data_IF_190397241136
#
_entry.id   IF_190397241136
#
_cell.length_a   1.000
_cell.length_b   1.000
_cell.length_c   1.000
_cell.angle_alpha   90.00
_cell.angle_beta   90.00
_cell.angle_gamma   90.00
#
_symmetry.space_group_name_H-M   'P 1'
#
loop_
_entity.id
_entity.type
_entity.pdbx_description
1 polymer ?
#
# COMPACT_ATOMS: atom_id res chain seq x y z
N UNK A 1 -19.00 -2.16 -20.92
CA UNK A 1 -18.90 -0.85 -19.79
C UNK A 1 -17.45 -1.74 -18.47
N UNK A 2 -16.76 -1.44 -18.63
CA UNK A 2 -15.99 -2.27 -17.31
C UNK A 2 -16.42 -2.07 -15.76
N UNK A 3 -16.49 -3.06 -15.16
CA UNK A 3 -16.85 -2.89 -13.89
C UNK A 3 -15.65 -2.72 -12.80
N UNK A 4 -15.61 -1.10 -12.13
CA UNK A 4 -14.22 -1.06 -11.38
C UNK A 4 -14.91 -0.39 -10.17
N UNK A 5 -14.01 -1.22 -9.11
CA UNK A 5 -14.23 -0.78 -7.89
C UNK A 5 -13.07 -0.64 -7.15
N UNK A 6 -13.01 0.86 -6.74
CA UNK A 6 -11.82 1.16 -6.00
C UNK A 6 -12.54 1.50 -4.59
N UNK A 7 -11.71 0.29 -3.42
CA UNK A 7 -12.55 0.53 -1.87
C UNK A 7 -12.03 1.24 -1.17
N UNK A 8 -12.54 2.22 -0.41
CA UNK A 8 -12.05 3.64 0.52
C UNK A 8 -12.02 3.02 1.72
N UNK A 9 -10.90 2.84 2.35
CA UNK A 9 -11.39 2.09 3.73
C UNK A 9 -11.14 3.16 4.88
N UNK A 10 -12.46 3.43 5.53
CA UNK A 10 -12.36 3.85 6.95
C UNK A 10 -12.70 3.15 7.70
N UNK A 11 -12.21 3.87 9.18
CA UNK A 11 -12.07 3.11 10.27
C UNK A 11 -12.68 4.35 11.67
N UNK A 12 -13.54 5.31 11.23
CA UNK A 12 -13.87 6.35 11.88
C UNK A 12 -15.12 7.42 11.14
N UNK A 13 -15.60 7.73 11.58
CA UNK A 13 -16.28 8.99 11.14
C UNK A 13 -15.49 9.92 11.02
N UNK A 14 -15.33 10.31 9.67
CA UNK A 14 -14.56 11.46 9.25
C UNK A 14 -14.99 11.67 7.58
N UNK A 15 -14.61 12.73 7.12
CA UNK A 15 -14.74 12.99 5.58
C UNK A 15 -13.88 11.91 4.74
N UNK A 16 -14.80 12.09 3.72
CA UNK A 16 -14.34 10.62 2.63
C UNK A 16 -14.89 11.57 1.32
N UNK A 17 -14.58 11.11 -0.16
CA UNK A 17 -15.16 11.45 -1.25
C UNK A 17 -15.84 10.37 -1.94
N UNK A 18 -17.35 10.53 -2.12
CA UNK A 18 -18.27 9.95 -2.85
C UNK A 18 -18.15 9.64 -4.41
N UNK A 19 -17.89 8.19 -4.92
CA UNK A 19 -18.09 8.27 -6.26
C UNK A 19 -18.59 7.17 -6.82
N UNK A 20 -19.08 6.92 -8.04
CA UNK A 20 -19.51 5.50 -7.82
C UNK A 20 -18.66 4.18 -8.49
N UNK A 21 -17.94 4.37 -8.56
CA UNK A 21 -16.53 3.56 -8.71
C UNK A 21 -15.85 3.48 -7.20
N UNK A 22 -15.84 4.18 -6.44
CA UNK A 22 -15.73 3.95 -5.10
C UNK A 22 -16.44 3.67 -4.19
N UNK A 23 -16.18 2.11 -3.43
CA UNK A 23 -16.76 1.44 -2.73
C UNK A 23 -15.98 1.42 -1.26
N UNK A 24 -16.78 2.45 -0.23
CA UNK A 24 -16.56 3.04 0.94
C UNK A 24 -16.66 1.31 2.10
N UNK A 25 -15.69 1.55 2.54
CA UNK A 25 -15.59 0.23 3.26
C UNK A 25 -15.23 0.58 5.14
N UNK A 26 -16.00 0.09 5.68
CA UNK A 26 -15.50 0.54 7.35
C UNK A 26 -14.81 -1.26 7.86
N UNK A 27 -13.41 -0.96 8.21
CA UNK A 27 -12.29 -1.43 8.49
C UNK A 27 -12.21 -1.56 9.98
N UNK A 28 -12.43 -3.23 9.93
CA UNK A 28 -12.48 -3.15 11.62
C UNK A 28 -13.99 -3.29 12.07
N UNK A 29 -14.83 -3.14 11.61
CA UNK A 29 -16.15 -3.54 12.08
C UNK A 29 -16.36 -4.12 13.29
N UNK A 30 -15.89 -5.57 13.00
CA UNK A 30 -16.19 -6.74 14.06
C UNK A 30 -16.37 -5.96 15.47
N UNK A 31 -14.72 -5.08 15.66
CA UNK A 31 -13.98 -4.10 16.75
C UNK A 31 -15.11 -2.88 17.26
N UNK A 32 -15.79 -2.52 15.65
CA UNK A 32 -15.93 -0.54 16.24
C UNK A 32 -17.89 -1.00 16.88
N UNK A 33 -17.75 -0.25 17.79
CA UNK A 33 -19.13 0.18 18.01
C UNK A 33 -20.27 1.14 17.04
N UNK A 34 -19.21 1.78 16.60
CA UNK A 34 -19.52 3.07 15.52
C UNK A 34 -20.92 2.53 14.19
N UNK A 35 -21.38 2.74 14.05
CA UNK A 35 -22.33 2.58 12.57
C UNK A 35 -21.99 3.79 11.81
N UNK A 36 -21.11 3.71 10.77
CA UNK A 36 -21.08 4.95 9.61
C UNK A 36 -22.11 4.54 8.58
N UNK A 37 -23.08 3.66 8.85
CA UNK A 37 -24.08 3.57 7.59
C UNK A 37 -23.50 2.84 6.01
N UNK A 38 -22.42 2.40 6.23
CA UNK A 38 -21.38 2.28 4.88
C UNK A 38 -20.84 0.34 5.39
N UNK A 39 -20.47 -0.33 3.85
CA UNK A 39 -20.31 -1.41 4.19
C UNK A 39 -19.50 -2.08 5.15
N UNK A 40 -19.48 -2.89 6.04
CA UNK A 40 -18.32 -3.36 7.14
C UNK A 40 -18.02 -4.16 6.17
N UNK A 41 -16.22 -4.11 6.51
CA UNK A 41 -15.25 -5.27 6.28
C UNK A 41 -15.60 -6.96 7.43
N UNK A 42 -16.69 -6.69 8.04
CA UNK A 42 -17.09 -8.02 8.85
C UNK A 42 -18.08 -9.06 8.14
N UNK A 43 -18.89 -8.47 7.26
CA UNK A 43 -19.82 -9.71 6.41
C UNK A 43 -19.01 -10.69 5.61
N UNK A 44 -19.67 -12.09 5.49
CA UNK A 44 -19.19 -13.22 4.54
C UNK A 44 -18.23 -13.70 5.37
N UNK A 45 -17.19 -13.83 4.40
CA UNK A 45 -15.42 -14.52 4.46
C UNK A 45 -14.78 -12.86 4.94
N UNK A 46 -14.33 -13.22 6.26
CA UNK A 46 -13.77 -12.25 6.22
C UNK A 46 -12.69 -12.33 7.72
N UNK A 47 -11.87 -11.14 7.90
CA UNK A 47 -10.97 -11.04 8.67
C UNK A 47 -10.80 -9.55 9.94
N UNK A 48 -12.15 -9.43 9.68
CA UNK A 48 -12.55 -8.12 10.56
C UNK A 48 -11.54 -7.86 11.67
N UNK A 49 -12.00 -9.16 12.64
CA UNK A 49 -11.23 -8.76 13.54
C UNK A 49 -9.65 -8.38 13.82
N UNK A 50 -9.11 -9.16 13.16
CA UNK A 50 -7.70 -8.94 12.84
C UNK A 50 -7.14 -7.24 12.76
N UNK A 51 -7.92 -6.56 12.54
CA UNK A 51 -7.78 -5.25 11.31
C UNK A 51 -6.25 -4.40 12.89
N UNK A 52 -6.50 -4.61 13.95
CA UNK A 52 -5.73 -3.97 14.92
C UNK A 52 -4.12 -4.03 14.26
N UNK A 53 -3.63 -5.26 13.71
CA UNK A 53 -2.72 -5.92 13.21
C UNK A 53 -2.53 -5.96 11.34
N UNK A 54 -3.85 -6.33 10.59
CA UNK A 54 -3.63 -6.11 9.58
C UNK A 54 -3.80 -4.93 8.87
N UNK A 55 -4.83 -4.16 9.43
CA UNK A 55 -5.23 -2.82 9.09
C UNK A 55 -6.16 -2.63 7.58
N UNK A 56 -5.61 -1.93 6.57
CA UNK A 56 -6.38 -1.82 5.50
C UNK A 56 -6.54 -3.44 4.86
N UNK A 57 -5.62 -4.22 5.16
CA UNK A 57 -5.70 -6.01 4.36
C UNK A 57 -6.65 -6.20 4.24
N UNK A 58 -7.65 -6.04 5.93
CA UNK A 58 -9.06 -6.68 6.13
C UNK A 58 -9.87 -6.38 5.03
N UNK A 59 -10.39 -5.00 4.81
CA UNK A 59 -11.07 -4.87 3.60
C UNK A 59 -10.40 -5.93 2.74
N UNK A 60 -9.18 -5.92 1.91
CA UNK A 60 -9.01 -6.24 0.55
C UNK A 60 -9.19 -7.88 1.00
N UNK A 61 -9.02 -8.55 2.05
CA UNK A 61 -9.81 -9.74 2.18
C UNK A 61 -11.03 -9.95 1.95
N UNK A 62 -11.89 -8.54 2.40
CA UNK A 62 -12.98 -9.06 2.62
C UNK A 62 -13.66 -8.74 1.52
N UNK A 63 -13.17 -8.23 0.46
CA UNK A 63 -13.09 -7.65 -1.30
C UNK A 63 -12.93 -8.81 -2.38
N UNK A 64 -11.45 -9.39 -1.62
CA UNK A 64 -11.04 -10.74 -2.73
C UNK A 64 -12.34 -12.06 -1.99
N UNK A 65 -13.15 -12.27 -1.08
CA UNK A 65 -13.94 -13.37 -0.71
C UNK A 65 -15.38 -13.02 -1.25
N UNK A 66 -15.85 -11.79 -0.82
CA UNK A 66 -17.12 -11.65 -0.96
C UNK A 66 -17.84 -11.21 -2.44
N UNK A 67 -16.77 -9.66 -2.82
CA UNK A 67 -16.98 -9.18 -4.34
C UNK A 67 -16.83 -10.41 -5.75
N UNK A 68 -18.15 -9.86 -6.52
CA UNK A 68 -18.29 -10.71 -7.68
C UNK A 68 -18.07 -9.99 -8.46
N UNK A 69 -18.20 -10.53 -9.94
CA UNK A 69 -18.23 -9.70 -11.35
C UNK A 69 -17.06 -8.37 -11.39
N UNK A 70 -16.53 -8.01 -11.03
CA UNK A 70 -15.53 -6.75 -10.84
C UNK A 70 -13.83 -7.58 -11.93
N UNK A 71 -13.81 -6.58 -13.06
CA UNK A 71 -12.78 -6.58 -14.14
C UNK A 71 -11.58 -5.68 -13.68
N UNK A 72 -12.01 -4.47 -12.84
CA UNK A 72 -10.74 -3.66 -11.64
C UNK A 72 -10.72 -3.56 -10.13
N UNK A 73 -10.03 -4.29 -9.62
CA UNK A 73 -10.03 -3.68 -8.32
C UNK A 73 -9.00 -2.93 -7.35
N UNK A 74 -9.37 -2.10 -6.92
CA UNK A 74 -8.21 -0.57 -6.01
C UNK A 74 -8.60 -0.62 -4.88
N UNK A 75 -7.39 0.17 -4.35
CA UNK A 75 -7.57 0.24 -2.81
C UNK A 75 -6.91 1.76 -2.30
N UNK A 76 -7.51 2.24 -1.68
CA UNK A 76 -7.21 3.82 -1.18
C UNK A 76 -8.35 4.19 0.11
N UNK A 77 -7.73 5.57 0.71
CA UNK A 77 -8.08 5.51 2.04
C UNK A 77 -8.88 6.67 1.99
N UNK A 78 -9.51 6.69 3.49
CA UNK A 78 -10.79 7.97 3.25
C UNK A 78 -10.14 9.61 2.94
N UNK A 79 -8.90 9.26 3.33
CA UNK A 79 -8.54 10.71 3.09
C UNK A 79 -6.82 10.75 1.90
N UNK A 80 -6.43 9.30 1.39
CA UNK A 80 -5.90 9.55 0.26
C UNK A 80 -6.18 9.03 -0.92
N UNK A 81 -6.29 9.78 -1.95
CA UNK A 81 -7.10 9.00 -3.22
C UNK A 81 -5.62 9.27 -4.61
N UNK A 82 -6.12 8.69 -5.79
CA UNK A 82 -5.01 9.00 -7.09
C UNK A 82 -5.81 10.40 -7.63
N UNK A 83 -4.54 11.11 -7.71
CA UNK A 83 -4.96 12.41 -8.57
C UNK A 83 -4.75 12.19 -9.95
N UNK A 84 -5.72 11.76 -10.98
CA UNK A 84 -6.46 11.73 -12.54
C UNK A 84 -6.31 13.35 -12.58
N UNK A 85 -6.69 14.03 -12.30
CA UNK A 85 -6.93 15.41 -13.01
C UNK A 85 -6.11 16.22 -12.63
N UNK A 86 -4.76 16.28 -12.38
CA UNK A 86 -3.52 16.93 -11.98
C UNK A 86 -4.17 18.38 -11.05
N UNK A 87 -4.76 18.18 -9.80
CA UNK A 87 -4.87 18.85 -8.58
C UNK A 87 -3.71 18.83 -7.78
N UNK A 88 -3.23 18.21 -7.74
CA UNK A 88 -1.88 17.96 -6.92
C UNK A 88 -0.81 19.31 -7.38
N UNK A 89 -0.09 19.97 -6.88
CA UNK A 89 1.46 20.68 -7.05
C UNK A 89 2.28 19.70 -7.67
N UNK A 90 2.19 20.04 -9.02
CA UNK A 90 3.26 19.92 -9.91
C UNK A 90 4.75 19.71 -9.18
N UNK A 91 5.08 18.64 -9.26
CA UNK A 91 6.66 17.85 -8.98
C UNK A 91 6.82 17.40 -8.16
N UNK A 92 5.62 17.00 -6.79
CA UNK A 92 5.37 16.18 -5.54
C UNK A 92 5.05 14.87 -5.95
N UNK A 93 4.79 14.05 -5.26
CA UNK A 93 4.46 12.68 -5.33
C UNK A 93 3.14 12.79 -4.61
N UNK A 94 2.78 13.58 -3.93
CA UNK A 94 1.37 14.17 -3.61
C UNK A 94 1.69 15.44 -2.91
N UNK A 95 0.13 16.01 -3.04
CA UNK A 95 -0.37 17.51 -2.07
C UNK A 95 -1.37 17.07 -1.02
N UNK A 96 -0.96 17.61 0.17
CA UNK A 96 -1.84 17.66 1.36
C UNK A 96 -3.06 19.05 0.97
N UNK A 97 -4.28 19.25 1.31
CA UNK A 97 -5.29 20.02 0.96
C UNK A 97 -6.15 19.74 2.66
N UNK A 98 -6.18 20.51 3.28
CA UNK A 98 -7.33 21.16 4.04
C UNK A 98 -8.60 19.91 3.89
N UNK A 99 -8.98 19.36 5.18
CA UNK A 99 -10.11 18.05 4.75
C UNK A 99 -11.54 19.21 4.65
N UNK A 100 -11.54 20.33 4.82
CA UNK A 100 -12.71 21.05 4.23
C UNK A 100 -12.86 21.40 2.31
N UNK A 101 -11.60 21.25 1.86
CA UNK A 101 -11.47 21.05 0.61
C UNK A 101 -12.22 19.86 -0.08
N UNK A 102 -12.39 18.56 0.36
CA UNK A 102 -12.56 17.42 0.66
C UNK A 102 -13.80 17.28 -0.74
N UNK A 103 -14.61 18.07 -0.76
CA UNK A 103 -15.85 17.99 -2.01
C UNK A 103 -15.22 18.92 -2.84
N UNK A 104 -14.58 19.45 -2.98
CA UNK A 104 -13.97 20.12 -4.41
C UNK A 104 -12.91 19.18 -4.84
N UNK A 105 -12.61 18.57 -5.00
CA UNK A 105 -11.56 17.85 -5.64
C UNK A 105 -12.80 16.36 -6.21
N UNK A 106 -12.17 16.61 -7.51
CA UNK A 106 -12.45 15.26 -8.97
C UNK A 106 -11.72 13.64 -8.52
N UNK A 107 -12.02 12.96 -7.98
CA UNK A 107 -11.81 11.64 -7.77
C UNK A 107 -12.17 10.52 -9.01
N UNK A 108 -13.04 11.05 -10.29
CA UNK A 108 -13.13 10.46 -11.01
C UNK A 108 -11.85 9.49 -12.10
N UNK A 109 -12.81 8.21 -12.61
CA UNK A 109 -11.92 7.70 -13.15
C UNK A 109 -11.90 7.88 -14.68
N UNK A 110 -11.10 8.63 -15.12
CA UNK A 110 -11.03 9.08 -16.52
C UNK A 110 -10.77 7.61 -17.63
N UNK A 111 -11.04 7.75 -18.88
CA UNK A 111 -10.99 6.62 -19.66
C UNK A 111 -10.04 6.15 -19.79
N UNK A 112 -8.95 7.22 -20.06
CA UNK A 112 -7.45 6.80 -20.10
C UNK A 112 -6.61 5.83 -19.17
N UNK A 113 -7.25 5.93 -18.26
CA UNK A 113 -6.54 5.27 -16.72
C UNK A 113 -7.33 3.79 -17.05
N UNK A 114 -8.57 3.77 -17.42
CA UNK A 114 -9.07 2.58 -18.43
C UNK A 114 -8.99 1.67 -18.83
N UNK A 115 -8.12 2.46 -20.19
CA UNK A 115 -7.43 1.99 -21.13
C UNK A 115 -5.59 1.85 -20.74
N UNK A 116 -5.58 2.36 -19.82
CA UNK A 116 -4.25 1.52 -19.42
C UNK A 116 -4.50 0.13 -18.58
N UNK A 117 -5.47 0.15 -17.75
CA UNK A 117 -5.65 -0.98 -16.84
C UNK A 117 -6.05 -2.46 -18.46
N UNK A 118 -6.64 -2.17 -18.78
CA UNK A 118 -7.41 -2.87 -20.41
C UNK A 118 -5.82 -3.36 -20.86
N UNK A 119 -5.01 -2.83 -20.82
CA UNK A 119 -3.52 -2.68 -21.03
C UNK A 119 -2.31 -3.65 -20.26
N UNK A 120 -2.82 -3.83 -19.52
CA UNK A 120 -2.50 -4.42 -18.24
C UNK A 120 -1.37 -3.72 -17.17
N UNK A 121 -1.31 -2.18 -17.02
CA UNK A 121 -1.15 -1.46 -16.59
C UNK A 121 -1.69 -1.61 -14.69
N UNK A 122 -0.59 -1.75 -13.51
CA UNK A 122 -1.58 -1.22 -12.42
C UNK A 122 -1.19 0.08 -12.24
N UNK A 123 -1.87 0.77 -11.82
CA UNK A 123 -2.07 1.95 -10.75
C UNK A 123 -1.87 1.82 -9.82
N UNK A 124 -0.47 2.79 -9.51
CA UNK A 124 0.05 2.69 -8.48
C UNK A 124 0.29 4.54 -7.82
N UNK A 125 0.72 4.65 -6.61
CA UNK A 125 1.19 5.84 -6.00
C UNK A 125 2.56 6.33 -6.85
N UNK A 126 3.10 7.78 -7.19
CA UNK A 126 4.14 8.24 -7.36
C UNK A 126 4.86 7.58 -6.03
N UNK A 127 6.10 6.87 -6.50
CA UNK A 127 7.36 6.09 -5.21
C UNK A 127 7.42 7.30 -4.44
N UNK A 128 8.05 7.12 -3.29
CA UNK A 128 8.82 7.79 -1.99
C UNK A 128 10.28 6.95 -2.10
N UNK A 129 10.82 7.92 -2.11
CA UNK A 129 12.54 7.66 -2.14
C UNK A 129 13.07 7.92 -0.45
N UNK A 130 13.50 6.70 0.30
CA UNK A 130 14.07 6.63 1.60
C UNK A 130 15.83 7.12 1.02
N UNK A 131 16.03 7.34 2.31
CA UNK A 131 17.57 8.00 2.23
C UNK A 131 18.76 6.18 2.44
N UNK A 132 18.03 5.42 2.42
CA UNK A 132 19.16 4.09 2.80
C UNK A 132 17.90 2.62 2.34
N UNK A 133 18.09 1.45 2.37
CA UNK A 133 17.71 0.45 1.51
C UNK A 133 16.58 0.27 2.46
N UNK A 134 15.24 -0.37 1.39
CA UNK A 134 13.98 -0.32 1.87
C UNK A 134 13.82 -1.35 3.23
N UNK A 135 15.17 -2.33 3.20
CA UNK A 135 15.23 -3.22 4.37
C UNK A 135 15.35 -2.48 5.72
N UNK A 136 16.87 -1.33 5.51
CA UNK A 136 17.59 -0.64 6.62
C UNK A 136 15.96 0.18 6.98
N UNK A 137 15.71 0.70 5.93
CA UNK A 137 14.28 1.97 6.22
C UNK A 137 13.46 0.88 7.12
N UNK A 138 12.37 -0.18 6.96
CA UNK A 138 12.19 -0.94 7.69
C UNK A 138 12.64 -1.20 8.96
N UNK A 139 14.10 -1.50 8.98
CA UNK A 139 14.32 -1.63 10.52
C UNK A 139 15.02 -0.62 11.81
N UNK A 140 14.91 0.71 10.49
CA UNK A 140 14.99 1.72 11.44
C UNK A 140 13.54 2.47 12.05
N UNK A 141 12.23 1.74 11.37
CA UNK A 141 11.05 2.55 12.25
C UNK A 141 10.33 1.15 13.11
N UNK A 142 10.41 -0.24 12.29
CA UNK A 142 9.94 -1.46 13.08
C UNK A 142 11.08 -2.50 13.44
N UNK A 143 9.86 -3.30 14.35
CA UNK A 143 11.16 -4.37 14.29
C UNK A 143 11.68 -4.82 13.54
N UNK A 144 13.14 -5.36 13.68
CA UNK A 144 13.59 -5.83 12.34
C UNK A 144 13.65 -7.09 12.38
N UNK A 145 13.53 -8.39 13.40
CA UNK A 145 13.17 -9.47 13.46
C UNK A 145 12.16 -10.02 12.55
N UNK A 146 11.21 -9.30 13.05
CA UNK A 146 9.34 -9.37 11.83
C UNK A 146 10.49 -9.08 10.63
N UNK A 147 10.69 -8.49 10.10
CA UNK A 147 11.36 -8.36 8.64
C UNK A 147 12.11 -9.98 8.34
N UNK A 148 12.73 -10.40 8.84
CA UNK A 148 13.79 -11.15 8.82
C UNK A 148 12.89 -12.83 8.72
N UNK A 149 12.21 -12.54 10.33
CA UNK A 149 11.09 -13.72 9.99
C UNK A 149 10.31 -13.50 8.07
N UNK A 150 10.23 -12.44 8.12
CA UNK A 150 9.32 -12.11 6.77
C UNK A 150 10.40 -13.10 5.35
N UNK A 151 11.54 -12.42 5.29
CA UNK A 151 12.53 -12.71 4.44
C UNK A 151 12.48 -14.42 4.70
N UNK A 152 12.79 -15.05 5.79
CA UNK A 152 12.67 -16.32 6.09
C UNK A 152 11.59 -17.38 5.00
N UNK A 153 10.39 -16.67 5.84
CA UNK A 153 8.90 -17.08 5.04
C UNK A 153 9.13 -17.21 3.10
N UNK A 154 9.17 -16.16 3.05
CA UNK A 154 9.48 -16.08 2.19
C UNK A 154 10.23 -17.51 0.97
N UNK A 155 11.59 -17.03 1.56
CA UNK A 155 12.48 -18.07 0.95
C UNK A 155 12.19 -19.59 0.84
N UNK A 156 11.73 -20.24 2.28
CA UNK A 156 11.06 -21.50 1.94
C UNK A 156 9.46 -21.95 1.43
N UNK A 157 8.73 -20.82 1.30
CA UNK A 157 7.31 -21.40 1.00
C UNK A 157 7.10 -20.59 -0.55
N UNK A 158 8.14 -19.72 -1.38
CA UNK A 158 7.80 -18.84 -2.49
C UNK A 158 8.54 -19.62 -3.57
N UNK A 159 8.25 -19.16 -4.92
CA UNK A 159 9.40 -19.67 -6.11
C UNK A 159 10.19 -19.09 -5.65
N UNK A 160 11.06 -19.00 -6.73
CA UNK A 160 12.37 -18.11 -6.71
C UNK A 160 12.59 -16.56 -7.35
N UNK A 161 11.50 -16.34 -8.13
CA UNK A 161 11.24 -15.21 -8.82
C UNK A 161 10.97 -14.28 -7.23
N UNK A 162 9.77 -14.77 -6.47
CA UNK A 162 9.69 -14.09 -5.18
C UNK A 162 10.89 -13.74 -4.86
N UNK A 163 11.63 -14.65 -4.49
CA UNK A 163 12.66 -14.44 -3.39
C UNK A 163 13.92 -13.37 -4.08
N UNK A 164 14.13 -13.47 -5.04
CA UNK A 164 14.87 -12.74 -5.81
C UNK A 164 14.02 -11.31 -6.06
N UNK A 165 13.03 -11.34 -6.37
CA UNK A 165 12.08 -9.98 -6.22
C UNK A 165 12.38 -9.57 -4.64
N UNK A 166 12.16 -10.45 -3.52
CA UNK A 166 12.76 -9.62 -2.28
C UNK A 166 14.01 -8.68 -2.42
N UNK A 167 15.38 -9.62 -2.48
CA UNK A 167 16.12 -9.16 -2.50
C UNK A 167 16.47 -7.92 -3.48
N UNK A 168 16.35 -8.16 -4.44
CA UNK A 168 15.90 -6.73 -5.44
C UNK A 168 15.67 -5.89 -4.73
N UNK A 169 14.02 -5.66 -4.36
CA UNK A 169 13.14 -4.35 -3.97
C UNK A 169 13.75 -4.08 -2.74
N UNK A 170 13.72 -4.86 -1.30
CA UNK A 170 14.31 -4.65 0.14
C UNK A 170 15.57 -4.46 0.26
N UNK A 171 16.54 -4.90 0.01
CA UNK A 171 17.93 -4.82 -0.31
C UNK A 171 18.57 -3.99 -1.00
N UNK A 172 18.38 -3.63 -2.48
CA UNK A 172 18.80 -3.17 -3.43
C UNK A 172 18.18 -1.87 -3.91
N UNK A 173 17.06 -1.44 -3.17
CA UNK A 173 16.26 -0.30 -4.04
C UNK A 173 16.23 0.74 -2.31
N UNK A 174 15.91 1.95 -2.38
CA UNK A 174 15.14 3.03 -1.77
C UNK A 174 14.20 3.37 -2.12
N UNK A 175 13.15 2.57 -3.21
CA UNK A 175 12.00 3.54 -3.54
C UNK A 175 11.08 2.44 -3.14
N UNK A 176 9.73 3.17 -2.75
CA UNK A 176 8.18 2.59 -2.22
C UNK A 176 6.78 3.23 -3.03
N UNK A 177 6.37 2.36 -3.24
CA UNK A 177 5.22 2.50 -3.94
C UNK A 177 4.51 2.14 -2.76
N UNK A 178 3.89 3.71 -1.79
CA UNK A 178 3.32 3.72 -0.64
C UNK A 178 2.16 3.39 -0.24
N UNK A 179 1.14 3.40 0.74
CA UNK A 179 0.21 3.15 1.43
C UNK A 179 -1.06 2.13 0.83
N UNK A 180 0.16 1.02 0.72
CA UNK A 180 -0.95 0.39 -0.37
C UNK A 180 -1.82 -0.05 -1.24
N UNK A 181 -2.22 1.75 -1.74
CA UNK A 181 -2.78 1.83 -2.75
C UNK A 181 -2.24 1.27 -3.91
N UNK A 182 -3.19 0.72 -4.72
CA UNK A 182 -3.38 0.41 -6.19
C UNK A 182 -4.63 0.81 -6.96
N UNK A 183 -4.74 0.57 -8.47
CA UNK A 183 -5.40 -0.34 -8.96
C UNK A 183 -4.94 -1.34 -9.60
N UNK A 184 -5.99 -2.96 -9.85
CA UNK A 184 -5.30 -3.64 -10.11
C UNK A 184 -6.39 -4.54 -11.03
N UNK A 185 -6.26 -5.31 -12.86
CA UNK A 185 -6.95 -5.90 -12.75
C UNK A 185 -7.48 -7.45 -11.79
N UNK A 186 -8.47 -7.41 -11.88
CA UNK A 186 -9.06 -8.79 -11.03
C UNK A 186 -8.18 -10.39 -10.77
N UNK A 187 -7.64 -10.45 -12.04
CA UNK A 187 -6.48 -12.02 -12.00
C UNK A 187 -5.90 -11.42 -11.11
N UNK A 188 -5.07 -10.32 -11.32
CA UNK A 188 -3.61 -9.85 -10.73
C UNK A 188 -3.77 -10.11 -9.15
N UNK A 189 -5.29 -9.30 -8.78
CA UNK A 189 -5.76 -9.03 -7.50
C UNK A 189 -5.46 -10.19 -6.95
N UNK A 190 -6.26 -11.31 -7.17
CA UNK A 190 -6.80 -12.69 -6.96
C UNK A 190 -5.01 -13.68 -6.81
N UNK A 191 -4.36 -13.13 -7.43
CA UNK A 191 -3.25 -13.73 -7.06
C UNK A 191 -2.50 -13.03 -6.45
N UNK A 192 -2.24 -12.17 -5.83
CA UNK A 192 -1.74 -11.15 -5.00
C UNK A 192 -2.21 -11.52 -3.69
N UNK A 193 -3.55 -11.44 -3.54
CA UNK A 193 -4.01 -11.90 -2.21
C UNK A 193 -3.98 -13.60 -2.08
N UNK A 194 -3.99 -14.25 -2.86
CA UNK A 194 -3.69 -15.61 -2.60
C UNK A 194 -2.28 -15.65 -1.97
N UNK A 195 -1.34 -14.90 -2.77
CA UNK A 195 0.22 -15.07 -2.50
C UNK A 195 0.48 -14.16 -0.95
N UNK A 196 -0.06 -13.00 -1.20
CA UNK A 196 0.15 -12.43 0.21
C UNK A 196 -0.65 -12.75 1.57
N UNK A 197 -1.93 -13.52 1.32
CA UNK A 197 -2.36 -14.17 2.74
C UNK A 197 -1.94 -15.56 3.25
N UNK A 198 -0.83 -15.89 2.42
CA UNK A 198 -0.34 -17.19 2.31
C UNK A 198 0.70 -16.48 3.89
N UNK A 199 1.45 -16.16 2.91
CA UNK A 199 2.36 -15.30 3.66
C UNK A 199 1.91 -14.83 5.03
N UNK A 200 1.03 -14.10 5.16
CA UNK A 200 0.52 -13.27 6.35
C UNK A 200 0.14 -14.36 7.40
N UNK A 201 -0.07 -15.13 6.82
CA UNK A 201 -0.87 -16.48 7.91
C UNK A 201 0.20 -17.37 8.30
N UNK A 202 1.07 -16.90 7.18
CA UNK A 202 2.40 -17.70 8.01
C UNK A 202 3.29 -17.22 8.91
N UNK A 203 3.24 -15.34 8.80
CA UNK A 203 3.92 -14.79 9.52
C UNK A 203 3.42 -15.04 10.87
N UNK A 204 1.61 -14.73 10.93
CA UNK A 204 0.67 -14.71 12.31
C UNK A 204 1.29 -15.70 13.09
N UNK A 205 1.89 -17.02 12.73
CA UNK A 205 2.07 -18.07 13.66
C UNK A 205 3.30 -18.40 14.43
N UNK A 206 4.51 -17.47 13.27
CA UNK A 206 5.74 -17.48 14.04
C UNK A 206 5.89 -15.84 14.56
N UNK A 207 5.06 -15.01 14.69
CA UNK A 207 5.90 -13.89 14.79
C UNK A 207 4.49 -13.73 16.53
N UNK A 208 4.97 -13.49 17.34
CA UNK A 208 4.28 -13.43 19.14
C UNK A 208 4.42 -11.41 18.88
N UNK A 209 2.91 -11.11 19.00
CA UNK A 209 2.58 -9.68 18.77
C UNK A 209 1.89 -8.65 19.88
N UNK A 210 1.94 -9.91 21.19
CA UNK A 210 1.31 -9.74 22.55
C UNK A 210 2.19 -8.30 23.08
N UNK A 211 3.32 -8.22 23.12
CA UNK A 211 4.03 -7.10 23.91
C UNK A 211 4.33 -5.84 23.27
N UNK A 212 3.49 -5.67 21.64
CA UNK A 212 3.72 -4.75 20.99
C UNK A 212 3.03 -3.69 21.23
N UNK A 213 3.74 -2.30 21.10
CA UNK A 213 3.10 -1.23 21.20
C UNK A 213 1.79 -1.28 19.93
N UNK A 214 0.78 -0.62 20.81
CA UNK A 214 -0.35 -0.13 19.39
C UNK A 214 0.46 0.03 18.21
N UNK A 215 1.57 1.05 17.62
CA UNK A 215 1.66 1.21 16.66
C UNK A 215 2.47 -0.02 16.13
N UNK A 216 3.47 -0.74 16.54
CA UNK A 216 3.96 -2.23 15.89
C UNK A 216 3.14 -2.74 16.07
N UNK A 217 2.26 -3.45 16.48
CA UNK A 217 0.73 -4.24 15.90
C UNK A 217 0.39 -4.54 15.12
N UNK A 218 0.81 -2.86 14.21
CA UNK A 218 0.05 -2.90 12.88
C UNK A 218 0.88 -3.96 12.31
N UNK A 219 1.99 -4.43 12.15
CA UNK A 219 2.78 -5.26 11.50
C UNK A 219 2.65 -5.81 10.46
N UNK A 220 1.44 -6.59 10.30
CA UNK A 220 0.86 -6.81 8.79
C UNK A 220 0.35 -6.23 8.02
N UNK A 221 -0.19 -4.88 8.39
CA UNK A 221 0.06 -3.35 7.45
C UNK A 221 1.46 -3.13 6.62
N UNK A 222 2.24 -3.30 7.90
CA UNK A 222 3.20 -2.87 7.38
C UNK A 222 4.25 -3.53 6.36
N UNK A 223 4.24 -5.17 6.26
CA UNK A 223 4.01 -5.95 5.94
C UNK A 223 3.69 -6.35 4.54
N UNK A 224 2.61 -5.66 4.44
CA UNK A 224 1.46 -5.78 3.09
C UNK A 224 2.24 -4.47 1.86
N UNK A 225 2.30 -3.46 2.67
CA UNK A 225 2.61 -2.27 1.56
C UNK A 225 4.19 -2.99 0.65
N UNK A 226 5.02 -3.35 1.65
CA UNK A 226 6.69 -3.97 0.80
C UNK A 226 6.09 -5.15 0.33
N UNK A 227 5.16 -5.85 0.56
CA UNK A 227 4.57 -7.20 -0.46
C UNK A 227 4.14 -6.97 -1.93
N UNK A 228 4.03 -5.46 -1.70
CA UNK A 228 2.54 -5.47 -2.92
C UNK A 228 3.69 -5.03 -3.84
N UNK A 229 4.78 -4.07 -3.56
CA UNK A 229 6.05 -3.90 -4.70
C UNK A 229 7.04 -5.18 -4.52
N UNK A 230 6.60 -6.00 -3.79
CA UNK A 230 7.95 -7.12 -4.06
C UNK A 230 6.96 -7.75 -5.24
N UNK A 231 5.60 -8.41 -5.12
CA UNK A 231 4.27 -8.82 -6.09
C UNK A 231 4.25 -8.16 -7.46
N UNK A 232 4.09 -6.85 -7.56
CA UNK A 232 4.83 -6.06 -8.76
C UNK A 232 5.85 -6.38 -9.53
N UNK A 233 6.90 -6.66 -9.10
CA UNK A 233 8.50 -6.97 -9.45
C UNK A 233 8.36 -8.27 -10.08
N UNK A 234 8.27 -9.06 -9.21
CA UNK A 234 8.05 -10.47 -9.53
C UNK A 234 7.40 -11.49 -10.28
N UNK A 235 5.98 -10.62 -10.26
CA UNK A 235 4.88 -10.80 -11.67
C UNK A 235 5.22 -9.72 -12.85
N UNK A 236 6.47 -9.22 -12.95
CA UNK A 236 6.65 -8.12 -13.59
C UNK A 236 5.39 -7.57 -14.64
N UNK A 237 4.81 -7.12 -13.04
CA UNK A 237 3.26 -6.50 -13.86
C UNK A 237 3.98 -4.75 -14.08
N UNK A 238 3.24 -4.31 -14.92
CA UNK A 238 4.38 -2.89 -15.87
C UNK A 238 2.92 -1.80 -14.78
N UNK A 239 3.47 -0.38 -14.26
CA UNK A 239 3.22 0.11 -13.80
C UNK A 239 2.79 1.54 -13.76
N UNK A 240 1.98 1.92 -14.26
CA UNK A 240 1.50 3.57 -14.23
C UNK A 240 1.12 4.29 -12.83
N UNK A 241 2.07 5.46 -12.95
CA UNK A 241 2.34 6.17 -11.63
C UNK A 241 1.72 7.69 -11.42
N UNK A 242 1.03 7.61 -10.17
CA UNK A 242 0.16 8.50 -10.07
C UNK A 242 0.18 9.30 -8.84
N UNK A 243 0.00 11.42 -8.62
CA UNK A 243 0.38 11.62 -7.56
C UNK A 243 -1.06 11.37 -6.56
N UNK A 244 -0.75 11.56 -5.36
CA UNK A 244 -1.79 11.51 -4.15
C UNK A 244 -2.50 12.56 -3.96
N UNK A 245 -3.76 12.82 -3.97
CA UNK A 245 -4.31 13.94 -2.85
C UNK A 245 -4.34 13.44 -1.29
N UNK A 246 -3.94 13.90 -0.67
CA UNK A 246 -4.00 13.72 0.82
C UNK A 246 -4.62 14.57 1.31
N UNK A 247 -5.78 14.47 2.38
CA UNK A 247 -6.52 15.31 3.55
C UNK A 247 -5.82 14.89 4.83
N UNK A 248 -5.75 16.74 5.51
CA UNK A 248 -5.31 16.73 6.80
C UNK A 248 -5.57 18.20 7.28
N UNK A 249 -5.63 18.14 8.42
CA UNK A 249 -5.99 19.54 9.14
C UNK A 249 -5.19 19.71 10.32
N UNK A 250 -3.89 18.77 10.69
CA UNK A 250 -3.06 18.66 11.16
C UNK A 250 -1.86 19.76 10.07
N UNK A 251 -1.17 20.94 10.72
CA UNK A 251 -0.22 20.93 10.38
C UNK A 251 0.85 20.20 10.62
N UNK A 252 0.99 19.14 9.93
CA UNK A 252 2.38 18.16 9.90
C UNK A 252 3.17 19.22 9.11
N UNK A 253 4.66 19.79 9.85
CA UNK A 253 5.49 20.34 8.96
C UNK A 253 6.08 19.08 7.46
N UNK A 254 5.02 19.62 6.69
CA UNK A 254 5.41 18.35 5.93
C UNK A 254 7.02 18.63 5.20
N UNK A 255 7.88 18.09 5.27
CA UNK A 255 8.88 17.53 4.63
C UNK A 255 8.48 18.01 3.24
N UNK A 256 8.21 18.34 2.47
CA UNK A 256 8.10 18.83 0.98
C UNK A 256 9.29 18.00 0.34
N UNK A 257 8.80 16.75 0.14
CA UNK A 257 9.65 16.06 -0.84
C UNK A 257 9.75 15.89 -1.94
N UNK A 258 9.92 17.68 -2.22
CA UNK A 258 9.84 17.50 -4.31
C UNK A 258 10.31 16.35 -5.05
N UNK A 259 9.55 16.34 -6.08
CA UNK A 259 10.54 15.59 -6.74
C UNK A 259 12.27 15.05 -6.80
N UNK A 260 12.68 16.46 -6.71
CA UNK A 260 14.23 17.21 -6.90
C UNK A 260 14.29 16.58 -5.85
N UNK A 261 14.14 16.67 -4.63
CA UNK A 261 14.74 16.05 -3.55
C UNK A 261 14.86 14.42 -3.01
N UNK A 262 13.67 13.99 -3.99
CA UNK A 262 13.59 12.20 -4.21
C UNK A 262 14.95 12.13 -5.37
N UNK A 263 15.00 12.74 -6.45
CA UNK A 263 15.56 11.88 -7.47
C UNK A 263 17.31 12.43 -7.25
N UNK A 264 17.53 13.11 -6.21
CA UNK A 264 19.01 13.86 -5.40
C UNK A 264 18.81 12.20 -4.13
N UNK A 265 18.08 11.82 -3.34
CA UNK A 265 18.23 11.05 -2.21
C UNK A 265 18.16 9.48 -3.04
N UNK A 266 17.55 9.47 -4.38
CA UNK A 266 18.01 8.28 -5.41
C UNK A 266 19.20 8.10 -6.21
N UNK A 267 19.78 9.34 -6.34
CA UNK A 267 21.39 9.27 -6.92
C UNK A 267 21.93 9.10 -5.72
N UNK A 268 22.28 9.71 -4.57
CA UNK A 268 22.93 9.74 -3.65
C UNK A 268 23.26 7.70 -2.91
N UNK A 269 21.67 7.46 -2.84
CA UNK A 269 21.76 5.72 -2.68
C UNK A 269 22.35 5.25 -3.78
N UNK A 270 22.12 5.56 -5.00
CA UNK A 270 22.90 4.86 -6.05
C UNK A 270 24.56 4.60 -6.10
N UNK A 271 24.69 5.98 -6.08
CA UNK A 271 26.33 6.42 -6.10
C UNK A 271 27.24 5.66 -4.78
N UNK A 272 25.97 5.43 -3.46
CA UNK A 272 26.91 4.80 -2.14
C UNK A 272 26.99 3.28 -2.68
N UNK A 273 26.14 3.25 -3.34
CA UNK A 273 25.53 1.40 -4.03
C UNK A 273 26.75 0.87 -4.61
N UNK A 274 27.39 2.06 -5.33
CA UNK A 274 28.47 1.63 -6.38
C UNK A 274 29.79 1.80 -5.15
N UNK A 275 29.77 2.38 -4.47
CA UNK A 275 30.82 2.26 -3.88
C UNK A 275 30.98 1.77 -2.76
N UNK A 276 30.02 0.85 -1.94
CA UNK A 276 30.00 0.06 -0.58
C UNK A 276 29.39 -1.42 -1.49
N UNK A 277 30.67 -2.35 -1.78
CA UNK A 277 30.58 -3.69 -2.19
C UNK A 277 29.40 -4.61 -1.07
N UNK A 278 29.12 -3.90 0.09
CA UNK A 278 27.48 -4.77 0.46
C UNK A 278 27.11 -3.59 1.61
N UNK A 279 25.64 -3.33 1.37
CA UNK A 279 24.61 -2.37 2.22
C UNK A 279 24.69 -2.64 3.36
N UNK A 280 25.19 -4.02 4.04
CA UNK A 280 25.09 -4.75 5.65
C UNK A 280 26.31 -3.75 6.00
N UNK A 281 27.61 -3.26 5.69
CA UNK A 281 28.49 -2.33 6.13
C UNK A 281 27.94 -1.36 6.62
N UNK A 282 27.50 -0.50 6.87
CA UNK A 282 27.37 0.72 7.24
C UNK A 282 26.24 0.77 8.82
N UNK A 283 25.99 0.28 9.04
CA UNK A 283 25.79 -0.01 10.88
C UNK A 283 26.72 -0.99 11.80
N UNK A 284 27.75 -0.98 12.47
CA UNK A 284 28.10 -1.17 13.76
C UNK A 284 28.13 -0.58 14.54
#
# INVERSE_FOLDING_TARGET
MSNIKVLVCIHKDDVYLKNKDYLPIHVGKALSNIDLGIQGDDTGDNISIKNPSYCELTAMYWAWKNLKNIDYIGLCHYRRYFDFHKQCRKGFPYTIFPTNECQNKDISIPESIIKKLEKGYAIVPEKICHNTSLFNNYCTCHISDDLKTLECIINETCDKKYTDAFDKIMNRTNELFPCNMFILKWNDFDKYCTWLFNILSEAEKRINIEHYSNYQKRIFGFMGERLLNIFLYAENIKTSKYPLIYFSNEEEEEEKISYIKQKYRNLLYKISMMFSMSPKFWFK
#
